data_IF_788928935455
#
_entry.id   IF_788928935455
#
_cell.length_a   1.000
_cell.length_b   1.000
_cell.length_c   1.000
_cell.angle_alpha   90.00
_cell.angle_beta   90.00
_cell.angle_gamma   90.00
#
_symmetry.space_group_name_H-M   'P 1'
#
loop_
_entity.id
_entity.type
_entity.pdbx_description
1 polymer ?
#
# COMPACT_ATOMS: atom_id res chain seq x y z
N UNK A 1 6.66 -9.36 -14.68
CA UNK A 1 7.78 -9.05 -13.71
C UNK A 1 8.48 -9.99 -12.86
N UNK A 2 9.86 -10.24 -12.37
CA UNK A 2 10.24 -11.42 -11.57
C UNK A 2 10.77 -11.02 -10.44
N UNK A 3 10.57 -10.69 -9.50
CA UNK A 3 11.03 -10.15 -8.01
C UNK A 3 11.64 -11.78 -7.48
N UNK A 4 13.08 -12.03 -6.90
CA UNK A 4 13.79 -12.65 -6.90
C UNK A 4 13.58 -14.20 -7.71
N UNK A 5 12.87 -14.90 -7.18
CA UNK A 5 12.28 -16.79 -8.00
C UNK A 5 10.97 -16.53 -8.03
N UNK A 6 10.01 -15.38 -7.68
CA UNK A 6 8.45 -15.07 -7.70
C UNK A 6 8.14 -14.32 -8.96
N UNK A 7 7.14 -14.98 -10.06
CA UNK A 7 6.55 -14.31 -10.82
C UNK A 7 5.06 -14.01 -10.64
N UNK A 8 5.67 -12.44 -10.79
CA UNK A 8 4.23 -11.11 -10.28
C UNK A 8 3.21 -11.09 -11.18
N UNK A 9 3.82 -11.56 -12.34
CA UNK A 9 2.82 -11.44 -13.83
C UNK A 9 3.36 -10.20 -14.33
N UNK A 10 2.51 -10.10 -15.74
CA UNK A 10 2.96 -9.11 -16.71
C UNK A 10 2.40 -7.67 -16.22
N UNK A 11 2.52 -6.65 -16.65
CA UNK A 11 2.58 -5.40 -15.83
C UNK A 11 2.00 -5.61 -14.60
N UNK A 12 2.38 -6.01 -13.60
CA UNK A 12 1.80 -6.11 -12.47
C UNK A 12 1.08 -4.74 -11.70
N UNK A 13 0.50 -4.88 -10.70
CA UNK A 13 -0.94 -3.91 -10.30
C UNK A 13 -0.81 -4.19 -8.51
N UNK A 14 -0.03 -3.20 -8.02
CA UNK A 14 0.09 -4.17 -6.52
C UNK A 14 -0.82 -2.93 -5.79
N UNK A 15 -0.89 -3.73 -4.27
CA UNK A 15 -1.46 -2.53 -3.21
C UNK A 15 -0.23 -2.39 -2.46
N UNK A 16 -0.13 -0.63 -2.27
CA UNK A 16 0.53 -0.01 -1.32
C UNK A 16 0.51 -0.28 0.30
N UNK A 17 1.41 -0.09 1.27
CA UNK A 17 1.60 -0.91 2.24
C UNK A 17 0.78 0.53 3.11
N UNK A 18 -0.12 0.37 3.68
CA UNK A 18 -0.67 1.82 4.30
C UNK A 18 -1.11 1.60 5.62
N UNK A 19 -1.00 2.27 6.94
CA UNK A 19 -1.32 1.47 8.33
C UNK A 19 -2.33 2.29 8.49
N UNK A 20 -2.80 1.64 9.69
CA UNK A 20 -3.85 1.61 9.82
C UNK A 20 -5.46 0.99 8.44
N UNK A 21 -5.10 0.72 7.22
CA UNK A 21 -5.57 0.25 6.09
C UNK A 21 -5.62 -1.21 5.14
N UNK A 22 -4.44 -1.16 5.15
CA UNK A 22 -3.79 -2.83 4.57
C UNK A 22 -3.80 -4.06 5.25
N UNK A 23 -5.02 -3.71 6.19
CA UNK A 23 -4.86 -5.34 7.52
C UNK A 23 -5.82 -6.60 6.67
N UNK A 24 -5.29 -7.80 7.23
CA UNK A 24 -5.34 -8.91 6.32
C UNK A 24 -6.75 -8.76 5.38
N UNK A 25 -8.32 -8.37 5.93
CA UNK A 25 -9.54 -8.41 5.31
C UNK A 25 -9.15 -7.67 4.06
N UNK A 26 -9.09 -6.11 4.07
CA UNK A 26 -8.21 -5.47 2.89
C UNK A 26 -7.36 -6.04 1.96
N UNK A 27 -6.65 -6.42 2.72
CA UNK A 27 -5.61 -7.16 1.28
C UNK A 27 -6.49 -8.66 0.35
N UNK A 28 -7.00 -9.29 1.28
CA UNK A 28 -7.50 -10.16 0.34
C UNK A 28 -8.82 -9.84 -0.76
N UNK A 29 -9.90 -8.65 0.19
CA UNK A 29 -10.71 -7.69 -1.23
C UNK A 29 -10.14 -7.31 -2.17
N UNK A 30 -9.21 -6.62 -1.87
CA UNK A 30 -7.92 -6.22 -2.66
C UNK A 30 -7.05 -7.55 -3.88
N UNK A 31 -6.99 -8.58 -3.74
CA UNK A 31 -6.25 -9.51 -4.18
C UNK A 31 -7.47 -10.49 -5.14
N UNK A 32 -8.75 -10.60 -4.64
CA UNK A 32 -9.51 -11.01 -5.13
C UNK A 32 -10.32 -10.08 -5.84
N UNK A 33 -10.46 -8.83 -5.95
CA UNK A 33 -10.92 -7.75 -7.06
C UNK A 33 -9.12 -7.54 -8.47
N UNK A 34 -8.06 -8.36 -7.98
CA UNK A 34 -7.41 -8.18 -9.07
C UNK A 34 -6.01 -7.43 -8.78
N UNK A 35 -5.46 -7.56 -7.83
CA UNK A 35 -4.07 -6.85 -6.81
C UNK A 35 -3.39 -7.97 -7.55
N UNK A 36 -2.14 -7.85 -8.05
CA UNK A 36 -1.28 -8.84 -8.61
C UNK A 36 -0.59 -9.47 -7.20
N UNK A 37 -0.30 -8.40 -6.37
CA UNK A 37 0.61 -8.72 -4.69
C UNK A 37 0.13 -7.62 -3.78
N UNK A 38 0.44 -7.96 -2.66
CA UNK A 38 -0.34 -7.17 -1.57
C UNK A 38 1.27 -7.07 -0.40
N UNK A 39 0.73 -5.78 0.06
CA UNK A 39 1.40 -5.50 1.40
C UNK A 39 1.49 -5.67 2.63
N UNK A 40 1.64 -5.56 3.91
CA UNK A 40 0.97 -5.14 4.99
C UNK A 40 1.05 -4.00 5.23
N UNK A 41 0.36 -3.95 6.47
CA UNK A 41 0.58 -2.53 7.33
C UNK A 41 2.16 -2.89 7.60
N UNK A 42 3.04 -1.83 8.09
CA UNK A 42 4.26 -2.13 8.30
C UNK A 42 4.12 -1.76 10.21
N UNK A 43 5.85 -2.90 10.07
CA UNK A 43 6.09 -3.45 11.07
C UNK A 43 6.57 -2.65 11.93
N UNK A 44 6.81 -2.48 13.44
CA UNK A 44 7.89 -1.62 13.29
C UNK A 44 8.78 -3.01 14.06
N UNK A 45 10.17 -2.86 14.07
CA UNK A 45 10.59 -3.77 14.18
C UNK A 45 11.26 -3.72 15.97
N UNK A 46 11.58 -2.63 16.38
CA UNK A 46 11.10 -2.46 18.07
C UNK A 46 10.16 -3.00 18.65
N UNK A 47 8.88 -3.06 18.39
CA UNK A 47 7.95 -3.50 18.83
C UNK A 47 7.83 -5.12 18.33
N UNK A 48 8.03 -5.63 17.41
CA UNK A 48 8.02 -7.19 16.94
C UNK A 48 8.95 -7.57 18.17
N UNK A 49 10.22 -7.66 18.65
CA UNK A 49 10.94 -7.75 19.16
C UNK A 49 11.05 -8.05 20.28
N UNK A 50 9.90 -7.37 20.95
CA UNK A 50 9.47 -7.23 22.33
C UNK A 50 7.77 -7.92 22.44
N UNK A 51 7.58 -8.69 21.07
CA UNK A 51 6.55 -8.96 21.24
C UNK A 51 5.10 -8.38 21.84
N UNK A 52 4.93 -7.33 20.90
CA UNK A 52 4.21 -6.14 21.27
C UNK A 52 2.71 -7.21 20.20
N UNK A 53 1.56 -7.09 20.96
CA UNK A 53 0.40 -8.15 20.64
C UNK A 53 -0.05 -7.51 19.26
N UNK A 54 0.20 -5.90 19.47
CA UNK A 54 -0.81 -5.29 18.29
C UNK A 54 0.12 -5.40 16.88
N UNK A 55 1.46 -5.52 17.30
CA UNK A 55 3.01 -5.37 16.23
C UNK A 55 2.52 -7.09 15.36
N UNK A 56 2.29 -7.84 16.37
CA UNK A 56 2.38 -9.19 15.77
C UNK A 56 1.10 -10.08 15.09
N UNK A 57 -0.20 -8.87 15.08
CA UNK A 57 -1.45 -9.29 14.70
C UNK A 57 -1.17 -8.84 13.07
N UNK A 58 -0.05 -8.03 12.48
CA UNK A 58 0.33 -7.43 11.47
C UNK A 58 0.72 -8.38 10.43
N UNK A 59 1.24 -9.64 11.13
CA UNK A 59 2.12 -11.05 10.62
C UNK A 59 1.17 -11.60 10.17
N UNK A 60 -0.28 -11.64 10.39
CA UNK A 60 -1.25 -12.54 9.78
C UNK A 60 -1.91 -12.48 8.39
N UNK A 61 -1.52 -13.46 7.34
CA UNK A 61 -1.34 -13.82 6.48
C UNK A 61 -2.44 -14.62 5.81
N UNK A 62 -3.13 -14.36 4.72
CA UNK A 62 -4.33 -15.33 4.50
C UNK A 62 -3.55 -15.93 2.75
N UNK A 63 -3.62 -17.55 2.83
CA UNK A 63 -3.11 -18.21 2.02
C UNK A 63 -3.39 -17.67 0.67
N UNK A 64 -4.50 -17.22 0.39
CA UNK A 64 -5.51 -16.79 -0.73
C UNK A 64 -4.88 -15.66 -1.37
N UNK A 65 -4.49 -14.64 -0.45
CA UNK A 65 -3.72 -13.20 -0.96
C UNK A 65 -2.41 -13.40 -1.69
N UNK A 66 -1.80 -14.60 -1.20
CA UNK A 66 -0.35 -15.21 -1.62
C UNK A 66 -0.26 -14.35 -3.38
N UNK A 67 0.75 -13.80 -4.12
CA UNK A 67 2.11 -13.29 -3.29
C UNK A 67 1.45 -12.07 -2.77
N UNK A 68 2.41 -12.27 -1.14
CA UNK A 68 2.18 -11.23 -0.16
C UNK A 68 3.64 -10.94 0.23
N UNK A 69 3.82 -9.49 0.87
CA UNK A 69 4.91 -8.64 1.22
C UNK A 69 4.42 -8.40 2.95
N UNK A 70 5.53 -8.56 3.78
CA UNK A 70 5.49 -8.04 5.03
C UNK A 70 6.50 -7.00 5.45
N UNK A 71 5.75 -5.91 5.39
CA UNK A 71 6.58 -4.66 5.57
C UNK A 71 7.43 -4.18 6.81
N UNK A 72 8.68 -4.17 7.33
CA UNK A 72 9.03 -3.42 8.54
C UNK A 72 9.63 -2.42 8.32
N UNK A 73 9.55 -1.42 9.69
CA UNK A 73 10.49 -0.46 9.74
C UNK A 73 11.11 -0.17 11.07
N UNK A 74 12.47 0.26 10.58
CA UNK A 74 13.32 0.81 11.89
C UNK A 74 14.20 1.68 11.50
N UNK A 75 15.13 1.90 13.09
CA UNK A 75 16.14 2.72 12.25
C UNK A 75 18.12 2.19 12.88
N UNK A 76 17.39 0.65 13.76
CA UNK A 76 19.01 -0.19 14.21
C UNK A 76 19.09 -1.19 13.25
N UNK A 77 20.01 -1.32 13.29
CA UNK A 77 20.71 -2.40 12.44
C UNK A 77 20.29 -4.22 13.32
N UNK A 78 20.47 -4.44 14.28
CA UNK A 78 20.38 -5.24 15.11
C UNK A 78 18.49 -5.61 15.58
N UNK A 79 17.80 -4.64 15.40
CA UNK A 79 16.20 -5.28 15.93
C UNK A 79 15.99 -5.30 14.17
N UNK A 80 16.50 -4.54 13.32
CA UNK A 80 15.73 -4.85 11.95
C UNK A 80 16.09 -6.22 11.54
N UNK A 81 17.30 -6.99 11.91
CA UNK A 81 17.68 -8.08 11.77
C UNK A 81 17.15 -9.07 12.71
N UNK A 82 16.57 -9.06 13.08
CA UNK A 82 16.11 -9.60 14.42
C UNK A 82 14.65 -10.10 14.11
N UNK A 83 14.04 -8.71 13.44
CA UNK A 83 12.55 -8.31 13.17
C UNK A 83 11.98 -9.40 11.82
N UNK A 84 13.35 -9.02 11.12
CA UNK A 84 13.58 -9.84 9.74
C UNK A 84 13.45 -11.22 9.65
N UNK A 85 13.86 -11.98 10.74
CA UNK A 85 14.37 -13.59 11.39
C UNK A 85 12.99 -13.70 11.72
N UNK A 86 12.67 -12.90 12.43
CA UNK A 86 10.93 -13.43 13.26
C UNK A 86 10.08 -13.30 12.55
N UNK A 87 10.00 -12.58 11.39
CA UNK A 87 8.89 -12.29 9.95
C UNK A 87 9.10 -13.66 9.17
N UNK A 88 9.93 -13.96 8.43
CA UNK A 88 10.48 -15.36 7.76
C UNK A 88 9.52 -16.21 8.71
N UNK A 89 10.30 -16.44 9.63
CA UNK A 89 10.27 -17.62 10.45
C UNK A 89 8.50 -18.02 11.33
N UNK A 90 8.21 -16.96 11.06
CA UNK A 90 6.43 -16.82 11.98
C UNK A 90 5.36 -16.88 10.42
N UNK A 91 6.14 -16.14 9.98
CA UNK A 91 4.55 -15.14 8.71
C UNK A 91 5.07 -16.01 7.40
N UNK A 92 5.92 -16.08 7.32
CA UNK A 92 6.43 -16.92 5.65
C UNK A 92 5.69 -16.11 4.79
N UNK A 93 5.70 -15.00 4.42
CA UNK A 93 5.89 -14.26 3.32
C UNK A 93 6.50 -14.32 2.19
N UNK A 94 6.14 -14.06 1.05
CA UNK A 94 6.75 -14.57 0.24
C UNK A 94 7.71 -13.45 -0.33
N UNK A 95 7.73 -12.10 0.05
CA UNK A 95 8.99 -11.33 0.18
C UNK A 95 8.68 -10.83 1.92
N UNK A 96 9.98 -10.09 2.07
CA UNK A 96 10.29 -9.27 3.08
C UNK A 96 10.30 -7.75 2.10
N UNK A 97 9.36 -7.03 2.75
CA UNK A 97 9.73 -5.08 2.72
C UNK A 97 10.16 -4.62 2.95
N UNK A 98 10.72 -3.45 3.16
CA UNK A 98 11.80 -2.37 3.98
C UNK A 98 11.30 -1.09 3.55
N UNK A 99 10.74 -0.92 4.66
CA UNK A 99 10.18 0.96 4.74
C UNK A 99 10.87 2.02 4.99
N UNK A 100 11.59 2.72 4.08
CA UNK A 100 12.12 3.95 4.15
C UNK A 100 11.47 5.20 3.79
N UNK A 101 10.13 5.18 3.58
CA UNK A 101 9.47 5.93 2.65
C UNK A 101 8.43 6.79 3.63
N UNK A 102 7.82 6.24 5.11
CA UNK A 102 6.90 6.71 5.78
C UNK A 102 7.11 7.92 5.99
N UNK A 103 6.64 9.05 5.96
CA UNK A 103 6.93 10.76 5.70
C UNK A 103 6.50 11.06 7.39
N UNK A 104 5.72 10.34 8.15
CA UNK A 104 4.68 10.59 9.56
C UNK A 104 5.84 11.07 10.14
N UNK A 105 5.65 12.14 11.02
CA UNK A 105 6.48 12.52 12.22
C UNK A 105 6.84 11.45 13.26
N UNK A 106 6.01 10.91 13.78
CA UNK A 106 6.14 9.91 14.77
C UNK A 106 7.26 8.70 14.24
N UNK A 107 6.99 8.18 13.08
CA UNK A 107 8.30 7.24 12.37
C UNK A 107 9.60 8.54 11.64
N UNK A 108 9.23 9.31 10.81
CA UNK A 108 10.48 9.92 10.32
C UNK A 108 11.34 10.91 11.23
N UNK A 109 10.73 11.43 12.11
CA UNK A 109 11.02 12.52 12.80
C UNK A 109 12.00 11.90 14.17
N UNK A 110 12.08 10.39 14.25
CA UNK A 110 12.54 9.76 14.78
C UNK A 110 14.03 8.81 14.06
N UNK A 111 14.05 9.18 12.90
CA UNK A 111 15.17 8.82 11.78
C UNK A 111 14.56 7.26 11.57
N UNK A 112 13.20 6.86 11.25
CA UNK A 112 13.21 5.41 10.56
C UNK A 112 12.12 5.80 9.83
N UNK A 113 11.90 5.18 8.41
CA UNK A 113 10.97 5.00 7.82
C UNK A 113 11.65 5.89 6.56
N UNK A 114 11.22 7.25 6.13
CA UNK A 114 11.50 8.44 5.31
C UNK A 114 13.03 8.95 6.19
N UNK A 115 12.84 8.75 7.45
CA UNK A 115 13.77 9.62 8.50
C UNK A 115 15.26 9.36 7.89
N UNK A 116 15.63 7.96 7.14
CA UNK A 116 16.53 7.35 6.94
C UNK A 116 17.27 7.88 5.41
N UNK A 117 16.62 8.97 4.74
CA UNK A 117 17.24 9.49 3.29
C UNK A 117 18.03 10.77 3.89
N UNK A 118 18.30 11.23 5.73
CA UNK A 118 18.91 11.53 5.86
C UNK A 118 20.03 11.21 6.20
N UNK A 119 20.42 9.74 6.54
CA UNK A 119 21.51 8.70 6.95
C UNK A 119 21.66 7.64 6.00
N UNK A 120 22.05 8.15 5.21
CA UNK A 120 22.15 6.69 3.73
C UNK A 120 23.27 6.07 4.25
N UNK A 121 24.15 6.22 4.85
CA UNK A 121 25.20 5.17 5.55
C UNK A 121 24.64 3.92 5.98
N UNK A 122 23.84 4.34 7.11
CA UNK A 122 22.83 3.53 8.29
C UNK A 122 22.18 2.59 7.04
N UNK A 123 21.15 3.65 6.39
CA UNK A 123 19.62 3.01 5.04
C UNK A 123 20.43 1.98 4.89
N UNK A 124 21.82 1.71 4.17
CA UNK A 124 22.90 0.87 3.47
C UNK A 124 22.75 -0.33 4.48
N UNK A 125 23.60 0.01 5.89
CA UNK A 125 24.14 -0.99 6.60
C UNK A 125 22.83 -1.65 6.57
N UNK A 126 21.60 -1.13 7.02
CA UNK A 126 20.29 -1.73 7.60
C UNK A 126 19.90 -2.77 6.52
N UNK A 127 19.99 -2.39 5.28
CA UNK A 127 19.42 -2.95 3.91
C UNK A 127 20.35 -4.45 3.66
N UNK A 128 21.81 -4.20 3.65
CA UNK A 128 22.66 -5.09 3.23
C UNK A 128 22.62 -6.55 4.74
N UNK A 129 22.50 -5.97 5.75
CA UNK A 129 22.46 -6.78 7.16
C UNK A 129 21.16 -7.87 7.06
N UNK A 130 20.04 -6.91 6.81
CA UNK A 130 18.56 -7.90 6.15
C UNK A 130 18.37 -8.91 5.59
N UNK A 131 19.13 -8.36 4.29
CA UNK A 131 19.27 -8.75 2.95
C UNK A 131 20.03 -10.48 3.50
N UNK A 132 20.72 -10.09 4.22
CA UNK A 132 22.08 -11.52 4.76
C UNK A 132 21.34 -12.15 5.77
N UNK A 133 20.77 -11.90 6.63
CA UNK A 133 19.86 -12.30 7.62
C UNK A 133 18.60 -13.76 6.78
N UNK A 134 18.21 -13.20 6.25
CA UNK A 134 16.74 -14.02 5.49
C UNK A 134 17.08 -15.15 4.22
N UNK A 135 16.10 -16.04 3.64
CA UNK A 135 16.29 -16.13 2.56
C UNK A 135 15.26 -16.07 1.80
N UNK A 136 14.23 -15.19 1.93
CA UNK A 136 13.76 -14.45 1.08
C UNK A 136 13.75 -13.51 0.73
N UNK A 137 12.90 -13.13 -1.00
CA UNK A 137 13.42 -12.04 -1.39
C UNK A 137 13.27 -10.83 -0.53
N UNK A 138 14.54 -10.09 -0.58
CA UNK A 138 14.16 -8.35 0.11
C UNK A 138 13.82 -7.34 -1.06
N UNK A 139 12.52 -6.36 -0.57
CA UNK A 139 12.70 -5.32 -1.41
C UNK A 139 12.39 -4.33 0.15
N UNK A 140 12.78 -2.82 -0.95
CA UNK A 140 12.59 -1.70 -0.34
C UNK A 140 11.58 -0.41 -1.20
N UNK A 141 11.25 -0.10 0.30
CA UNK A 141 9.69 0.56 -0.47
C UNK A 141 10.35 2.25 0.01
N UNK A 142 10.52 3.24 -0.70
CA UNK A 142 11.21 4.92 -0.42
C UNK A 142 10.84 5.68 -1.42
N UNK A 143 11.50 6.84 -1.27
CA UNK A 143 10.93 8.25 -1.53
C UNK A 143 11.98 8.58 -2.75
N UNK A 144 11.71 10.14 -3.53
CA UNK A 144 12.96 10.38 -4.06
C UNK A 144 13.93 11.20 -3.40
N UNK A 145 13.88 11.31 -1.75
CA UNK A 145 14.63 11.80 -1.18
C UNK A 145 13.77 12.50 0.20
N UNK A 146 14.68 13.57 0.96
CA UNK A 146 14.33 13.75 2.15
C UNK A 146 13.59 15.14 1.29
N UNK A 147 13.82 16.30 1.05
CA UNK A 147 13.64 17.52 0.46
C UNK A 147 13.68 17.92 -1.10
N UNK A 148 13.29 18.87 -1.62
CA UNK A 148 13.18 19.04 -2.78
C UNK A 148 14.87 19.12 -3.52
N UNK A 149 15.92 19.94 -2.28
CA UNK A 149 17.42 20.24 -3.06
C UNK A 149 18.07 18.73 -2.23
N UNK A 150 17.22 17.74 -1.98
CA UNK A 150 18.36 16.09 -1.82
C UNK A 150 17.46 15.29 -2.00
N UNK A 151 16.81 15.79 -3.46
CA UNK A 151 16.66 14.07 -4.58
C UNK A 151 17.38 13.66 -4.66
N UNK A 152 17.84 12.33 -4.41
CA UNK A 152 19.20 11.12 -4.67
C UNK A 152 18.80 10.01 -5.14
N UNK A 153 17.23 10.13 -5.37
CA UNK A 153 16.45 8.47 -5.66
C UNK A 153 17.34 7.87 -6.99
N UNK A 154 18.44 8.43 -7.90
CA UNK A 154 19.16 7.92 -8.94
C UNK A 154 20.07 7.10 -8.18
N UNK A 155 20.63 8.03 -7.89
CA UNK A 155 22.49 7.12 -7.24
C UNK A 155 22.03 5.91 -5.85
N UNK A 156 20.84 6.17 -4.92
CA UNK A 156 20.46 5.37 -4.35
C UNK A 156 19.70 4.31 -4.84
N UNK A 157 19.39 4.05 -5.90
CA UNK A 157 18.35 2.99 -6.28
C UNK A 157 19.46 1.81 -6.42
N UNK A 158 21.29 2.72 -6.85
CA UNK A 158 22.02 1.56 -7.59
C UNK A 158 22.26 0.93 -5.95
N UNK A 159 23.13 1.96 -5.05
CA UNK A 159 23.49 1.21 -3.85
C UNK A 159 22.59 0.41 -2.99
N UNK A 160 21.53 0.40 -3.05
CA UNK A 160 20.45 -0.10 -2.30
C UNK A 160 20.30 -1.55 -3.47
N UNK A 161 20.50 -1.66 -4.79
CA UNK A 161 20.68 -2.80 -5.55
C UNK A 161 21.86 -3.42 -5.24
N UNK A 162 22.86 -2.69 -4.71
CA UNK A 162 24.22 -3.24 -4.62
C UNK A 162 23.84 -4.28 -2.76
N UNK A 163 23.50 -3.89 -2.47
CA UNK A 163 22.93 -4.13 -0.91
C UNK A 163 21.94 -5.74 -1.11
N UNK A 164 22.01 -5.79 -2.35
CA UNK A 164 21.43 -7.41 -2.65
C UNK A 164 19.84 -7.02 -2.75
N UNK A 165 19.01 -6.25 -2.72
CA UNK A 165 17.82 -5.99 -3.05
C UNK A 165 17.16 -6.41 -3.92
N UNK A 166 15.76 -7.55 -4.06
CA UNK A 166 15.66 -8.05 -5.62
C UNK A 166 14.82 -6.89 -6.23
N UNK A 167 13.62 -6.08 -5.80
CA UNK A 167 13.41 -4.95 -6.55
C UNK A 167 13.18 -3.70 -5.44
N UNK A 168 12.60 -2.46 -6.10
CA UNK A 168 13.04 -1.22 -5.66
C UNK A 168 11.88 -0.09 -5.66
N UNK A 169 10.71 -0.03 -5.08
CA UNK A 169 9.22 0.86 -5.35
C UNK A 169 9.72 2.01 -4.53
N UNK A 170 9.59 3.26 -5.39
CA UNK A 170 9.67 4.36 -5.53
C UNK A 170 8.32 5.27 -5.58
N UNK A 171 8.27 5.97 -4.33
CA UNK A 171 7.18 7.07 -4.42
C UNK A 171 7.35 8.42 -4.99
N UNK A 172 7.02 8.83 -6.13
CA UNK A 172 7.25 10.03 -6.76
C UNK A 172 7.23 11.33 -5.68
N UNK A 173 7.42 11.22 -4.72
CA UNK A 173 7.57 12.64 -3.40
C UNK A 173 8.72 12.59 -2.65
N UNK A 174 9.16 13.47 -2.55
CA UNK A 174 10.00 13.29 -0.86
C UNK A 174 9.26 13.55 0.31
N UNK A 175 10.08 13.27 1.62
CA UNK A 175 9.23 13.07 2.79
C UNK A 175 8.76 14.53 3.35
N UNK A 176 9.21 15.39 3.03
CA UNK A 176 8.63 17.18 2.86
C UNK A 176 7.47 17.33 2.18
N UNK A 177 7.74 16.79 1.28
CA UNK A 177 6.41 16.62 0.65
C UNK A 177 4.67 16.53 1.22
N UNK A 178 5.34 15.22 1.85
CA UNK A 178 4.52 14.26 2.60
C UNK A 178 3.34 13.61 1.42
N UNK A 179 2.21 14.22 1.19
CA UNK A 179 0.98 14.00 0.03
C UNK A 179 0.65 15.24 -0.87
N UNK A 180 1.24 16.36 -0.22
CA UNK A 180 1.16 17.73 -1.58
C UNK A 180 1.53 17.37 -2.69
N UNK A 181 1.16 18.55 -3.37
CA UNK A 181 1.58 18.43 -5.13
C UNK A 181 1.45 17.13 -5.41
N UNK A 182 2.03 17.08 -6.76
CA UNK A 182 2.31 15.87 -7.65
C UNK A 182 3.14 15.12 -7.56
N UNK A 183 2.87 13.79 -7.46
CA UNK A 183 4.30 12.84 -7.73
C UNK A 183 5.02 12.86 -8.65
N UNK A 184 6.33 13.24 -9.02
CA UNK A 184 7.44 13.46 -10.07
C UNK A 184 7.45 12.04 -10.51
N UNK A 185 6.79 12.33 -11.78
CA UNK A 185 7.04 10.62 -12.49
C UNK A 185 8.48 10.66 -13.18
N UNK A 186 8.72 11.86 -13.76
CA UNK A 186 10.27 11.46 -14.25
C UNK A 186 11.13 11.27 -14.15
N UNK A 187 11.55 11.43 -12.36
CA UNK A 187 12.22 11.12 -11.43
C UNK A 187 12.13 9.72 -11.56
N UNK A 188 10.89 9.06 -11.31
CA UNK A 188 10.96 7.76 -11.56
C UNK A 188 11.37 6.92 -12.56
N UNK A 189 10.97 7.73 -14.15
CA UNK A 189 11.94 7.22 -15.30
C UNK A 189 13.31 7.43 -15.07
N UNK A 190 13.76 8.60 -14.78
CA UNK A 190 15.41 8.49 -14.82
C UNK A 190 15.99 7.50 -13.80
N UNK A 191 15.01 6.95 -12.55
CA UNK A 191 15.70 5.91 -12.62
C UNK A 191 15.60 4.67 -13.21
N UNK A 192 14.77 4.73 -13.75
CA UNK A 192 14.20 3.43 -14.97
C UNK A 192 15.60 3.34 -16.09
N UNK A 193 15.60 4.59 -16.09
CA UNK A 193 16.59 4.66 -17.17
C UNK A 193 18.21 4.66 -16.99
N UNK A 194 18.49 4.36 -15.74
CA UNK A 194 19.87 4.10 -15.10
C UNK A 194 20.22 2.59 -15.87
N UNK A 195 21.31 2.50 -16.53
CA UNK A 195 21.64 1.23 -17.07
C UNK A 195 22.46 0.19 -16.06
N UNK A 196 22.78 0.89 -15.13
CA UNK A 196 23.28 -0.11 -14.08
C UNK A 196 21.96 -0.59 -13.30
N UNK A 197 20.88 -0.16 -12.90
CA UNK A 197 19.95 -0.31 -12.60
C UNK A 197 19.09 -2.01 -12.94
N UNK A 198 19.44 -3.19 -12.60
CA UNK A 198 18.88 -4.56 -13.43
C UNK A 198 16.94 -5.21 -12.94
N UNK A 199 17.11 -4.60 -11.28
CA UNK A 199 16.50 -5.23 -10.79
C UNK A 199 14.94 -4.38 -11.05
N UNK A 200 13.75 -5.11 -10.70
CA UNK A 200 12.73 -4.29 -11.10
C UNK A 200 11.67 -2.78 -10.60
N UNK A 201 11.86 -1.95 -11.18
CA UNK A 201 11.71 -0.62 -10.46
C UNK A 201 9.72 -0.76 -10.66
N UNK A 202 9.18 -0.52 -9.20
CA UNK A 202 8.40 -0.26 -8.88
C UNK A 202 7.65 1.04 -9.02
N UNK A 203 6.37 1.95 -9.81
CA UNK A 203 6.54 3.06 -9.59
C UNK A 203 5.74 3.05 -8.47
N UNK A 204 5.16 4.28 -7.88
CA UNK A 204 4.00 4.27 -6.49
C UNK A 204 3.94 6.55 -7.12
N UNK A 205 2.61 6.81 -6.67
CA UNK A 205 2.21 8.13 -6.11
C UNK A 205 1.70 8.42 -7.54
N UNK A 206 0.04 8.81 -6.43
CA UNK A 206 -0.89 9.46 -7.51
C UNK A 206 -1.96 8.74 -8.73
N UNK A 207 -1.81 7.71 -8.73
CA UNK A 207 -2.09 6.32 -9.57
C UNK A 207 -3.74 6.25 -9.16
N UNK A 208 -4.52 7.07 -9.91
CA UNK A 208 -6.21 7.22 -9.08
C UNK A 208 -6.69 6.48 -10.89
N UNK A 209 -6.36 6.40 -12.38
CA UNK A 209 -6.84 6.79 -13.38
C UNK A 209 -6.28 5.15 -14.11
N UNK A 210 -7.26 4.51 -14.73
CA UNK A 210 -6.77 3.86 -16.06
C UNK A 210 -5.88 4.54 -16.81
N UNK A 211 -6.06 5.90 -17.28
CA UNK A 211 -4.75 6.25 -18.29
C UNK A 211 -3.48 6.92 -17.12
N UNK A 212 -3.66 6.88 -16.19
CA UNK A 212 -2.16 6.86 -15.25
C UNK A 212 -1.30 5.88 -14.91
N UNK A 213 -2.22 4.60 -15.16
CA UNK A 213 -1.30 3.41 -14.99
C UNK A 213 -0.80 3.09 -16.79
N UNK A 214 -1.43 3.13 -17.57
CA UNK A 214 -0.93 3.09 -19.01
C UNK A 214 0.14 4.31 -18.97
N UNK A 215 0.07 5.17 -18.64
CA UNK A 215 1.26 6.19 -18.61
C UNK A 215 2.37 5.48 -18.01
N UNK A 216 2.22 4.96 -16.95
CA UNK A 216 2.96 4.67 -15.83
C UNK A 216 4.04 3.28 -16.67
N UNK A 217 3.43 2.77 -17.30
CA UNK A 217 4.11 1.36 -18.11
C UNK A 217 4.75 2.25 -19.30
N UNK A 218 4.08 2.97 -20.37
CA UNK A 218 4.07 2.92 -21.69
C UNK A 218 5.32 4.15 -21.82
N UNK A 219 4.96 5.42 -20.97
CA UNK A 219 5.77 6.03 -20.65
C UNK A 219 7.33 6.22 -19.97
N UNK A 220 6.66 6.10 -19.07
CA UNK A 220 7.88 5.91 -17.73
C UNK A 220 8.58 4.69 -17.68
N UNK A 221 8.19 3.14 -18.50
CA UNK A 221 9.38 2.51 -18.57
C UNK A 221 8.83 1.40 -17.62
N UNK A 222 8.19 2.10 -16.32
CA UNK A 222 8.49 0.92 -14.69
C UNK A 222 7.98 -0.23 -14.87
N UNK A 223 8.50 -1.48 -14.43
CA UNK A 223 8.41 -3.10 -14.09
C UNK A 223 7.00 -2.74 -13.34
N UNK A 224 6.71 -2.46 -12.78
CA UNK A 224 5.22 -2.89 -11.83
C UNK A 224 4.76 -1.32 -11.42
N UNK A 225 3.59 -0.85 -11.10
CA UNK A 225 2.93 -0.01 -10.12
C UNK A 225 2.15 -0.36 -9.02
N UNK A 226 2.14 0.33 -7.68
CA UNK A 226 1.89 0.43 -6.53
C UNK A 226 0.51 1.13 -6.35
N UNK A 227 -0.28 1.17 -5.77
CA UNK A 227 -1.73 1.94 -5.87
C UNK A 227 -1.94 2.07 -4.37
N UNK A 228 -1.78 3.41 -3.89
CA UNK A 228 -2.43 3.50 -2.37
C UNK A 228 -4.00 3.61 -2.01
N UNK A 229 -3.40 5.58 -1.74
CA UNK A 229 -4.92 6.30 -1.37
C UNK A 229 -6.09 5.72 -2.57
N UNK A 230 -5.82 5.74 -3.68
CA UNK A 230 -7.23 5.30 -4.66
C UNK A 230 -7.85 3.99 -3.90
N UNK A 231 -7.10 3.09 -3.61
CA UNK A 231 -7.88 1.84 -3.04
C UNK A 231 -8.79 2.26 -1.89
N UNK A 232 -8.64 3.50 -0.86
CA UNK A 232 -9.20 3.31 0.44
C UNK A 232 -10.89 3.56 -0.21
N UNK A 233 -11.87 2.77 0.57
CA UNK A 233 -13.07 2.66 0.32
C UNK A 233 -13.35 2.09 -1.35
N UNK A 234 -12.30 1.89 -2.57
CA UNK A 234 -12.69 1.99 -3.72
C UNK A 234 -11.85 0.39 -4.06
N UNK A 235 -11.88 -0.60 -3.45
CA UNK A 235 -11.02 -1.86 -3.88
C UNK A 235 -11.55 -2.30 -5.43
N UNK A 236 -12.49 -2.36 -5.45
CA UNK A 236 -12.55 -3.24 -7.14
C UNK A 236 -11.77 -2.00 -8.10
N UNK A 237 -11.20 -0.95 -7.77
CA UNK A 237 -9.93 -0.04 -8.58
C UNK A 237 -8.99 -0.85 -9.31
N UNK A 238 -8.52 -1.93 -8.44
CA UNK A 238 -7.18 -2.69 -9.13
C UNK A 238 -8.01 -3.66 -10.51
N UNK A 239 -9.46 -3.88 -10.34
CA UNK A 239 -9.82 -4.95 -11.73
C UNK A 239 -9.90 -3.67 -12.41
N UNK A 240 -10.22 -2.37 -12.51
CA UNK A 240 -9.85 -0.80 -13.73
C UNK A 240 -8.50 -1.44 -13.94
N UNK A 241 -7.42 -1.20 -13.20
CA UNK A 241 -6.37 -0.87 -12.92
C UNK A 241 -5.50 -1.50 -13.78
N UNK A 242 -5.70 -2.93 -13.73
CA UNK A 242 -5.05 -4.48 -14.31
C UNK A 242 -5.63 -4.35 -15.60
N UNK A 243 -7.09 -4.06 -15.80
CA UNK A 243 -8.06 -3.82 -17.16
C UNK A 243 -6.76 -3.24 -17.67
N UNK A 244 -6.56 -1.98 -17.44
CA UNK A 244 -6.20 -0.87 -18.49
C UNK A 244 -4.28 -1.08 -18.69
N UNK A 245 -3.71 -1.43 -17.79
CA UNK A 245 -2.36 -2.05 -17.32
C UNK A 245 -1.86 -3.69 -18.68
N UNK A 246 -3.00 -3.95 -19.11
CA UNK A 246 -3.28 -5.26 -19.99
C UNK A 246 -3.53 -4.69 -21.41
N UNK A 247 -4.03 -3.47 -21.56
CA UNK A 247 -4.81 -3.39 -22.36
C UNK A 247 -5.96 -3.32 -22.57
N UNK A 248 -6.71 -3.79 -22.26
CA UNK A 248 -8.35 -4.18 -22.03
C UNK A 248 -8.96 -2.70 -21.93
N UNK A 249 -9.96 -2.54 -21.86
CA UNK A 249 -11.12 -1.91 -21.53
C UNK A 249 -11.45 -2.25 -19.80
N UNK A 250 -11.11 -1.03 -19.11
CA UNK A 250 -11.86 -1.17 -17.61
C UNK A 250 -13.60 -1.26 -17.73
N UNK A 251 -13.88 -2.12 -17.04
CA UNK A 251 -15.08 -2.58 -16.94
C UNK A 251 -15.60 -1.64 -15.07
N UNK A 252 -16.65 -0.95 -15.19
CA UNK A 252 -17.04 -0.14 -14.07
C UNK A 252 -18.42 -1.30 -12.99
N UNK A 253 -17.68 -1.40 -12.02
CA UNK A 253 -18.43 -2.58 -11.44
C UNK A 253 -19.79 -1.80 -10.97
N UNK A 254 -20.80 -2.64 -10.83
CA UNK A 254 -22.66 -2.46 -10.52
C UNK A 254 -22.00 -1.86 -9.31
N UNK A 255 -23.16 -0.61 -9.08
CA UNK A 255 -23.49 -0.31 -7.82
C UNK A 255 -23.61 -1.52 -6.75
N UNK A 256 -24.73 -2.24 -7.01
CA UNK A 256 -24.71 -3.54 -6.10
C UNK A 256 -23.44 -4.29 -5.54
N UNK A 257 -22.63 -4.64 -6.44
CA UNK A 257 -21.42 -4.87 -6.30
C UNK A 257 -20.28 -4.62 -5.02
N UNK A 258 -20.44 -3.21 -5.49
CA UNK A 258 -19.55 -2.35 -4.67
C UNK A 258 -19.77 -1.85 -3.52
N UNK A 259 -21.35 -2.23 -3.20
CA UNK A 259 -21.98 -2.40 -1.54
C UNK A 259 -21.52 -3.31 -1.41
N UNK A 260 -21.83 -4.60 -1.78
CA UNK A 260 -21.49 -5.67 -1.49
C UNK A 260 -19.60 -6.08 -0.91
N UNK A 261 -19.20 -5.20 -1.79
CA UNK A 261 -18.02 -5.24 -1.03
C UNK A 261 -17.71 -4.47 0.27
N UNK A 262 -18.23 -3.58 0.14
CA UNK A 262 -18.54 -2.39 1.84
C UNK A 262 -18.74 -3.20 2.84
N UNK A 263 -20.38 -3.55 2.56
CA UNK A 263 -20.77 -4.41 3.67
C UNK A 263 -19.75 -5.36 3.84
N UNK A 264 -19.12 -6.22 3.47
CA UNK A 264 -18.12 -7.71 3.49
C UNK A 264 -17.28 -6.95 4.01
N UNK A 265 -16.50 -5.45 3.90
CA UNK A 265 -14.98 -4.94 4.91
C UNK A 265 -15.64 -4.65 5.66
N UNK A 266 -16.78 -3.88 6.36
CA UNK A 266 -17.42 -4.05 7.32
C UNK A 266 -17.66 -5.18 8.31
N UNK A 267 -17.99 -5.97 7.93
CA UNK A 267 -18.37 -7.41 8.46
C UNK A 267 -17.27 -7.96 8.89
N UNK A 268 -16.45 -8.00 8.17
CA UNK A 268 -15.08 -8.47 8.33
C UNK A 268 -14.29 -7.69 9.28
N UNK A 269 -14.67 -6.08 9.29
CA UNK A 269 -13.47 -5.52 10.42
C UNK A 269 -14.46 -5.52 12.03
N UNK A 270 -15.42 -5.61 12.37
CA UNK A 270 -16.27 -6.13 13.13
C UNK A 270 -15.52 -7.52 13.52
N UNK A 271 -15.70 -8.29 13.11
CA UNK A 271 -15.48 -9.97 13.48
C UNK A 271 -13.80 -9.88 13.82
N UNK A 272 -12.86 -9.00 13.34
CA UNK A 272 -11.42 -9.26 13.40
C UNK A 272 -11.25 -8.42 14.89
N UNK A 273 -11.77 -7.77 15.01
CA UNK A 273 -11.31 -6.58 16.47
C UNK A 273 -12.69 -6.73 17.66
N UNK A 274 -13.55 -6.01 17.29
CA UNK A 274 -15.34 -5.97 17.86
C UNK A 274 -16.10 -4.42 17.30
N UNK A 275 -17.40 -5.07 17.25
CA UNK A 275 -18.18 -4.28 16.27
C UNK A 275 -17.80 -2.55 16.77
N UNK A 276 -17.71 -1.91 18.20
CA UNK A 276 -17.18 -0.39 17.99
C UNK A 276 -16.02 -0.28 17.73
N UNK A 277 -15.43 -0.77 17.37
CA UNK A 277 -13.58 -0.55 16.73
C UNK A 277 -13.58 -0.51 15.20
N UNK A 278 -14.25 -2.16 15.03
CA UNK A 278 -14.34 -1.97 13.77
C UNK A 278 -15.54 -1.25 12.64
N UNK A 279 -16.24 -0.49 13.46
CA UNK A 279 -16.75 0.88 13.16
C UNK A 279 -15.99 1.79 12.69
N UNK A 280 -15.44 2.00 13.74
CA UNK A 280 -14.12 3.20 13.56
C UNK A 280 -13.61 3.30 13.01
N UNK A 281 -13.11 2.16 12.75
CA UNK A 281 -11.96 1.54 11.35
C UNK A 281 -12.15 1.64 10.43
N UNK A 282 -13.17 1.43 9.66
CA UNK A 282 -13.90 1.00 8.58
C UNK A 282 -14.63 2.56 7.87
N UNK A 283 -14.27 3.54 8.97
CA UNK A 283 -14.95 4.99 8.50
C UNK A 283 -13.89 5.81 7.45
N UNK A 284 -12.76 5.70 7.64
CA UNK A 284 -11.85 6.19 6.46
C UNK A 284 -11.76 5.63 5.10
N UNK A 285 -12.69 3.95 5.02
CA UNK A 285 -12.71 3.55 4.08
C UNK A 285 -14.34 4.69 3.28
N UNK A 286 -15.39 4.32 4.21
CA UNK A 286 -16.31 4.83 3.86
C UNK A 286 -16.33 6.59 3.24
N UNK A 287 -15.49 7.05 3.89
CA UNK A 287 -15.24 8.49 4.28
C UNK A 287 -14.44 8.99 2.65
N UNK A 288 -13.55 8.07 2.52
CA UNK A 288 -12.95 8.19 0.98
C UNK A 288 -13.62 8.01 0.03
N UNK A 289 -14.24 6.39 0.20
CA UNK A 289 -15.16 5.86 -1.11
C UNK A 289 -15.99 6.73 -2.53
N UNK A 290 -15.81 6.80 -3.65
CA UNK A 290 -16.32 7.32 -4.03
C UNK A 290 -17.60 7.02 -4.64
N UNK A 291 -18.57 6.24 -4.29
CA UNK A 291 -19.53 5.81 -4.04
C UNK A 291 -20.12 6.77 -3.25
N UNK A 292 -19.87 7.59 -2.38
CA UNK A 292 -20.83 8.20 -1.22
C UNK A 292 -19.96 9.86 -1.53
N UNK A 293 -19.51 10.62 -2.84
CA UNK A 293 -18.98 11.49 -3.27
C UNK A 293 -19.96 12.27 -4.47
N UNK A 294 -20.21 13.49 -4.52
CA UNK A 294 -20.94 14.00 -5.77
C UNK A 294 -22.25 13.88 -5.37
N UNK A 295 -22.82 13.18 -4.37
CA UNK A 295 -24.02 12.85 -4.10
C UNK A 295 -25.17 14.77 -3.81
N UNK A 296 -25.82 15.13 -4.76
CA UNK A 296 -26.57 16.18 -4.16
C UNK A 296 -27.30 16.09 -2.78
N UNK A 297 -27.23 16.74 -1.88
CA UNK A 297 -27.83 17.11 -0.62
C UNK A 297 -27.57 15.78 0.56
N UNK A 298 -26.12 15.08 0.48
CA UNK A 298 -25.64 14.35 0.70
C UNK A 298 -25.27 14.68 2.07
N UNK A 299 -25.11 15.38 2.71
CA UNK A 299 -24.12 16.28 4.06
C UNK A 299 -24.84 15.24 4.66
N UNK A 300 -25.77 15.60 5.49
CA UNK A 300 -26.63 15.37 6.62
C UNK A 300 -26.25 13.37 7.27
N UNK A 301 -26.71 13.04 6.15
CA UNK A 301 -26.47 11.17 5.55
C UNK A 301 -25.30 10.69 5.87
N UNK A 302 -24.17 11.46 5.17
CA UNK A 302 -22.51 11.28 5.47
C UNK A 302 -22.13 11.31 6.70
N UNK A 303 -22.67 12.64 7.34
CA UNK A 303 -22.80 12.54 8.76
C UNK A 303 -22.90 11.59 9.76
N UNK A 304 -24.03 11.49 9.21
CA UNK A 304 -25.09 9.65 10.02
C UNK A 304 -24.12 8.62 9.80
N UNK A 305 -23.56 8.49 8.85
CA UNK A 305 -23.33 7.33 8.03
C UNK A 305 -21.91 7.45 8.89
N UNK A 306 -21.06 8.69 9.09
CA UNK A 306 -19.35 8.21 9.55
C UNK A 306 -19.79 8.63 11.12
N UNK A 307 -20.90 8.76 12.00
CA UNK A 307 -21.18 8.83 12.99
C UNK A 307 -22.00 7.46 13.78
N UNK A 308 -22.52 6.47 13.02
CA UNK A 308 -22.75 5.22 12.92
C UNK A 308 -21.64 4.88 14.42
N UNK A 309 -22.45 4.15 14.96
CA UNK A 309 -21.72 3.33 16.03
C UNK A 309 -22.19 1.75 16.53
N UNK A 310 -23.30 2.01 15.83
CA UNK A 310 -23.14 0.25 16.07
C UNK A 310 -23.83 0.16 14.32
N UNK A 311 -23.59 -1.56 14.27
CA UNK A 311 -23.35 -2.00 12.95
C UNK A 311 -25.01 -2.27 12.24
N UNK A 312 -26.20 -1.75 12.91
CA UNK A 312 -27.73 -2.43 12.49
C UNK A 312 -27.82 -0.52 12.27
N UNK A 313 -27.16 0.18 12.88
CA UNK A 313 -27.13 2.02 12.50
C UNK A 313 -26.53 2.54 11.43
N UNK A 314 -25.54 1.53 10.99
CA UNK A 314 -24.63 1.94 9.78
C UNK A 314 -25.06 0.91 8.45
N UNK A 315 -25.93 0.10 8.89
CA UNK A 315 -26.47 -0.98 7.91
C UNK A 315 -27.92 -0.48 7.35
N UNK A 316 -28.03 0.32 8.16
CA UNK A 316 -30.01 0.92 7.69
C UNK A 316 -29.44 2.25 7.08
N UNK A 317 -28.81 2.99 7.29
CA UNK A 317 -28.13 4.24 6.75
C UNK A 317 -27.38 3.61 4.59
N UNK A 318 -26.51 2.34 4.91
CA UNK A 318 -26.02 2.58 3.94
C UNK A 318 -27.61 1.66 2.89
N UNK A 319 -28.19 1.22 3.58
CA UNK A 319 -29.61 0.23 2.59
C UNK A 319 -30.10 1.64 2.36
N UNK A 320 -30.88 2.27 3.01
CA UNK A 320 -31.04 3.88 2.54
C UNK A 320 -30.18 4.31 1.03
N UNK A 321 -29.23 4.57 1.34
CA UNK A 321 -28.19 5.49 0.59
C UNK A 321 -28.10 4.44 -0.80
N UNK A 322 -28.15 2.87 -0.56
CA UNK A 322 -28.34 1.89 -1.65
C UNK A 322 -29.76 1.57 -2.59
N UNK A 323 -30.67 1.81 -1.88
CA UNK A 323 -31.84 1.71 -2.72
C UNK A 323 -33.13 3.01 -2.87
N UNK A 324 -32.76 4.00 -2.04
CA UNK A 324 -33.23 4.84 -2.07
C UNK A 324 -32.58 6.42 -3.36
N UNK A 325 -31.31 6.66 -2.54
CA UNK A 325 -30.62 7.70 -2.65
C UNK A 325 -30.04 7.80 -3.99
N UNK A 326 -29.27 6.49 -4.10
CA UNK A 326 -28.37 6.78 -5.77
C UNK A 326 -29.19 5.89 -6.66
N UNK A 327 -30.40 5.29 -6.68
CA UNK A 327 -31.37 5.14 -7.82
C UNK A 327 -32.12 6.06 -8.21
N UNK A 328 -32.01 7.10 -6.93
CA UNK A 328 -33.08 8.44 -7.39
C UNK A 328 -32.03 9.56 -8.50
N UNK A 329 -30.89 9.10 -8.59
CA UNK A 329 -30.24 9.83 -9.53
C UNK A 329 -29.76 8.83 -10.64
N UNK A 330 -30.17 8.29 -10.73
CA UNK A 330 -30.17 7.91 -12.41
C UNK A 330 -31.16 8.46 -13.39
N UNK A 331 -31.25 8.41 -14.40
CA UNK A 331 -31.92 9.25 -14.98
C UNK A 331 -33.17 8.25 -15.47
#
# INVERSE_FOLDING_TARGET
>A
MIIGNLDIGNRPVMLAPMEDVTDRSFRLICKEQGADMTYSEFVSADALIRNIAATTRKLAIDPAERPTAIQIYGREVGPMVEAARIVEETARPDILDINFGCPVKKVAGKGAGAGMLRDIPRMLEITAAVVKAVNIPVTVKTRLGWDHNSKIIVELAEQLQDCGIQALTVHGRTRSQMYTGDADWEMIARVKENPRLTIPLIGNGDLRTPAQVRDAFDRYGVDGVMVGRASIGAPWIFRQLKAAALGQEPEEPAIAEKFALIHRQIAESIDRIDEYRGILHIRRHLAASPLFKGIPNFRETRIAMLRADTNAALMEILAHIEHDIIPSLQP
#
